data_IF_489827248746
#
_entry.id   IF_489827248746
#
_cell.length_a   1.000
_cell.length_b   1.000
_cell.length_c   1.000
_cell.angle_alpha   90.00
_cell.angle_beta   90.00
_cell.angle_gamma   90.00
#
_symmetry.space_group_name_H-M   'P 1'
#
loop_
_entity.id
_entity.type
_entity.pdbx_description
1 polymer ?
#
# COMPACT_ATOMS: atom_id res chain seq x y z
N UNK A 1 -7.62 21.28 -8.85
CA UNK A 1 -7.32 20.45 -8.39
C UNK A 1 -6.20 19.52 -8.33
N UNK A 2 -5.61 19.76 -7.25
CA UNK A 2 -3.45 19.29 -7.42
C UNK A 2 -4.26 17.60 -7.80
N UNK A 3 -3.62 16.89 -8.86
CA UNK A 3 -3.98 15.19 -8.71
C UNK A 3 -2.39 14.87 -7.97
N UNK A 4 -2.21 15.26 -6.60
CA UNK A 4 -1.08 14.75 -5.88
C UNK A 4 -0.68 13.24 -6.06
N UNK A 5 0.10 12.74 -6.72
CA UNK A 5 0.56 11.38 -7.33
C UNK A 5 1.30 11.44 -6.08
N UNK A 6 0.81 10.57 -4.96
CA UNK A 6 1.13 10.01 -3.94
C UNK A 6 2.31 8.59 -4.51
N UNK A 7 3.31 9.61 -5.12
CA UNK A 7 4.26 8.38 -5.38
C UNK A 7 5.97 8.40 -4.65
N UNK A 8 6.62 7.29 -4.47
CA UNK A 8 7.87 7.39 -4.17
C UNK A 8 8.99 6.19 -4.13
N UNK A 9 10.00 6.12 -4.15
CA UNK A 9 10.73 5.07 -4.63
C UNK A 9 11.53 4.25 -3.42
N UNK A 10 11.61 2.82 -3.79
CA UNK A 10 11.85 2.10 -2.36
C UNK A 10 12.53 0.60 -3.12
N UNK A 11 13.61 0.04 -2.29
CA UNK A 11 14.32 -0.93 -2.78
C UNK A 11 13.11 -2.32 -2.14
N UNK A 12 13.46 -3.31 -2.98
CA UNK A 12 12.43 -4.62 -3.06
C UNK A 12 12.53 -5.03 -0.80
N UNK A 13 13.85 -4.79 -0.37
CA UNK A 13 13.83 -5.09 0.81
C UNK A 13 13.49 -4.28 1.85
N UNK A 14 13.43 -3.00 1.41
CA UNK A 14 12.46 -2.21 2.64
C UNK A 14 10.93 -2.64 2.65
N UNK A 15 10.39 -2.66 0.67
CA UNK A 15 8.91 -2.37 0.92
C UNK A 15 8.51 -4.03 1.22
N UNK A 16 9.45 -5.53 1.62
CA UNK A 16 9.02 -6.26 2.20
C UNK A 16 9.07 -6.36 3.82
N UNK A 17 9.15 -5.70 4.38
CA UNK A 17 9.43 -5.06 5.95
C UNK A 17 8.61 -3.49 6.37
N UNK A 18 7.66 -3.11 5.32
CA UNK A 18 7.22 -2.34 5.07
C UNK A 18 5.68 -2.24 5.96
N UNK A 19 5.25 -2.04 6.95
CA UNK A 19 3.77 -1.51 7.36
C UNK A 19 3.08 -0.33 6.22
N UNK A 20 1.69 -0.72 5.91
CA UNK A 20 1.05 0.39 5.27
C UNK A 20 0.35 0.98 6.20
N UNK A 21 0.50 2.46 6.33
CA UNK A 21 -0.48 3.08 7.37
C UNK A 21 -0.68 4.31 6.75
N UNK A 22 -1.92 4.33 7.27
CA UNK A 22 -2.98 5.45 7.18
C UNK A 22 -3.00 6.40 8.01
N UNK A 23 -2.49 8.00 7.63
CA UNK A 23 -2.57 8.76 8.55
C UNK A 23 -3.47 10.07 8.32
N UNK A 24 -3.74 10.46 9.01
CA UNK A 24 -4.32 12.49 8.03
C UNK A 24 -3.47 13.21 8.26
N UNK A 25 -3.36 13.59 6.87
CA UNK A 25 -2.24 14.77 6.45
C UNK A 25 -3.24 16.05 6.63
N UNK A 26 -2.80 17.21 7.66
CA UNK A 26 -3.27 18.60 7.61
C UNK A 26 -4.51 18.15 8.28
N UNK A 27 -4.46 18.25 9.92
CA UNK A 27 -5.24 17.88 10.85
C UNK A 27 -5.06 18.62 12.14
N UNK A 28 -6.04 19.39 12.49
CA UNK A 28 -5.41 20.49 13.56
C UNK A 28 -5.62 19.47 15.11
N UNK A 29 -6.08 18.53 14.81
CA UNK A 29 -5.68 17.40 15.95
C UNK A 29 -4.69 16.46 15.70
N UNK A 30 -3.75 15.86 16.71
CA UNK A 30 -2.74 15.43 16.56
C UNK A 30 -3.60 13.91 17.33
N UNK A 31 -2.82 12.55 16.80
CA UNK A 31 -3.76 11.28 17.10
C UNK A 31 -5.00 10.67 16.64
N UNK A 32 -5.23 10.69 15.56
CA UNK A 32 -6.24 10.43 14.89
C UNK A 32 -5.98 8.92 13.96
N UNK A 33 -5.90 7.89 14.98
CA UNK A 33 -5.20 6.50 14.46
C UNK A 33 -6.41 6.18 13.21
N UNK A 34 -5.33 5.38 12.05
CA UNK A 34 -6.28 4.28 11.53
C UNK A 34 -5.71 3.14 10.96
N UNK A 35 -6.53 2.15 11.50
CA UNK A 35 -6.55 0.85 11.52
C UNK A 35 -6.33 0.63 9.86
N UNK A 36 -5.22 -0.10 9.07
CA UNK A 36 -5.11 -0.68 7.68
C UNK A 36 -5.93 -1.72 7.65
N UNK A 37 -7.48 -1.98 7.14
CA UNK A 37 -8.12 -3.64 7.13
C UNK A 37 -7.70 -4.22 5.91
N UNK A 38 -7.36 -4.01 4.52
CA UNK A 38 -7.10 -4.23 3.32
C UNK A 38 -6.48 -3.37 2.39
N UNK A 39 -5.86 -3.81 1.30
CA UNK A 39 -5.54 -3.46 -0.13
C UNK A 39 -5.64 -4.24 -0.82
N UNK A 40 -5.57 -3.60 -2.10
CA UNK A 40 -5.32 -4.24 -3.50
C UNK A 40 -3.86 -4.03 -3.80
N UNK A 41 -3.22 -4.65 -4.11
CA UNK A 41 -1.41 -4.85 -4.74
C UNK A 41 -1.89 -4.92 -6.18
N UNK A 42 -1.35 -4.31 -7.11
CA UNK A 42 -0.94 -4.68 -8.49
C UNK A 42 0.20 -4.00 -8.65
N UNK A 43 0.65 -5.13 -9.76
CA UNK A 43 1.69 -4.97 -10.01
C UNK A 43 2.17 -5.39 -11.50
N UNK A 44 3.37 -5.60 -12.19
CA UNK A 44 3.30 -6.17 -13.45
C UNK A 44 4.83 -7.55 -13.54
N UNK A 45 4.51 -8.30 -13.35
CA UNK A 45 5.53 -9.47 -13.03
C UNK A 45 5.84 -10.19 -14.55
N UNK A 46 6.94 -10.39 -15.03
CA UNK A 46 7.31 -10.85 -16.41
C UNK A 46 6.19 -10.57 -17.60
N UNK A 47 6.03 -9.51 -17.40
CA UNK A 47 5.18 -8.91 -18.75
C UNK A 47 3.37 -9.19 -18.14
N UNK A 48 3.07 -9.46 -17.32
CA UNK A 48 2.13 -10.00 -17.03
C UNK A 48 1.69 -9.24 -15.62
N UNK A 49 0.17 -9.04 -15.18
CA UNK A 49 -0.31 -7.92 -14.40
C UNK A 49 -0.81 -8.80 -13.98
N UNK A 50 0.19 -8.61 -12.45
CA UNK A 50 -0.29 -9.45 -11.14
C UNK A 50 -1.42 -8.54 -10.14
N UNK A 51 -2.18 -8.93 -9.71
CA UNK A 51 -3.36 -8.41 -8.55
C UNK A 51 -3.48 -8.90 -6.89
N UNK A 52 -3.34 -8.70 -6.16
CA UNK A 52 -3.06 -9.35 -5.06
C UNK A 52 -4.27 -9.01 -4.13
N UNK A 53 -5.38 -9.00 -3.29
CA UNK A 53 -6.07 -8.62 -2.25
C UNK A 53 -5.07 -9.11 -0.80
N UNK A 54 -4.88 -8.00 -0.26
CA UNK A 54 -4.16 -8.00 1.09
C UNK A 54 -5.03 -7.46 1.87
N UNK A 55 -5.05 -8.57 3.16
CA UNK A 55 -5.75 -8.46 4.80
C UNK A 55 -4.38 -7.58 5.57
N UNK A 56 -4.79 -6.70 6.05
CA UNK A 56 -4.16 -5.83 7.63
C UNK A 56 -3.13 -5.10 6.60
N UNK A 57 -2.41 -4.77 7.34
CA UNK A 57 -1.32 -3.63 7.20
C UNK A 57 -0.28 -4.08 6.64
N UNK A 58 0.27 -5.49 6.64
CA UNK A 58 1.77 -6.24 6.36
C UNK A 58 1.26 -6.84 4.91
N UNK A 59 2.41 -6.82 4.05
CA UNK A 59 2.78 -8.18 3.29
C UNK A 59 2.61 -9.54 3.59
N UNK A 60 1.68 -10.29 2.74
CA UNK A 60 1.55 -11.63 3.66
C UNK A 60 2.76 -11.97 2.80
N UNK A 61 3.67 -13.32 3.40
CA UNK A 61 4.64 -14.20 2.74
C UNK A 61 4.22 -14.80 1.31
N UNK A 62 3.48 -15.55 0.97
CA UNK A 62 2.90 -15.27 -0.25
C UNK A 62 3.09 -14.13 -1.83
N UNK A 63 2.59 -12.85 -0.83
CA UNK A 63 2.56 -11.74 -1.93
C UNK A 63 4.31 -11.72 -1.53
N UNK A 64 4.81 -11.63 -0.68
CA UNK A 64 6.54 -11.18 -0.70
C UNK A 64 7.51 -11.99 -1.95
N UNK A 65 7.24 -13.39 -1.25
CA UNK A 65 7.87 -14.57 -2.20
C UNK A 65 7.23 -14.86 -3.80
N UNK A 66 6.03 -14.43 -3.84
CA UNK A 66 5.66 -14.45 -5.44
C UNK A 66 5.43 -13.37 -6.18
N UNK A 67 5.60 -12.37 -5.46
CA UNK A 67 5.37 -11.13 -6.49
C UNK A 67 6.40 -10.07 -6.12
N UNK A 68 7.04 -9.97 -4.98
CA UNK A 68 7.99 -8.93 -4.81
C UNK A 68 9.42 -9.49 -4.93
N UNK A 69 9.81 -10.51 -4.82
CA UNK A 69 11.01 -11.27 -4.59
C UNK A 69 11.29 -11.15 -6.54
N UNK A 70 10.28 -10.62 -7.06
CA UNK A 70 10.40 -11.03 -9.06
C UNK A 70 10.30 -10.06 -9.40
N UNK A 71 9.93 -8.63 -8.73
CA UNK A 71 10.44 -7.59 -9.23
C UNK A 71 11.64 -6.99 -9.62
N UNK A 72 11.33 -5.86 -10.25
CA UNK A 72 12.89 -5.39 -10.32
C UNK A 72 13.19 -4.01 -10.89
N UNK A 73 14.36 -3.41 -10.87
CA UNK A 73 14.46 -2.61 -10.44
C UNK A 73 13.67 -1.95 -12.42
N UNK A 74 13.15 -0.77 -11.43
CA UNK A 74 12.34 0.40 -12.10
C UNK A 74 10.37 -0.54 -12.61
N UNK A 75 10.38 -1.38 -11.71
CA UNK A 75 9.22 -1.59 -11.65
C UNK A 75 8.13 -0.90 -11.02
N UNK A 76 6.87 -0.83 -11.03
CA UNK A 76 5.52 0.30 -10.20
C UNK A 76 5.10 -0.46 -9.69
N UNK A 77 4.74 -0.53 -8.39
CA UNK A 77 3.90 -0.91 -7.58
C UNK A 77 2.89 -0.10 -7.06
N UNK A 78 1.57 -0.88 -7.47
CA UNK A 78 0.28 0.03 -7.04
C UNK A 78 -0.43 -0.44 -5.72
N UNK A 79 -0.42 0.41 -4.72
CA UNK A 79 -1.88 0.17 -3.58
C UNK A 79 -3.20 0.85 -4.03
N UNK A 80 -4.73 -0.57 -4.22
CA UNK A 80 -5.26 0.85 -4.72
C UNK A 80 -6.37 0.05 -3.92
N UNK A 81 -7.99 0.53 -3.35
CA UNK A 81 -9.12 0.03 -2.50
C UNK A 81 -8.76 -0.41 -1.48
N UNK A 82 -7.57 1.10 -0.60
CA UNK A 82 -6.98 0.65 0.91
C UNK A 82 -8.17 0.92 1.88
N UNK A 83 -8.56 -0.01 2.36
CA UNK A 83 -9.95 -0.16 3.37
C UNK A 83 -9.27 0.54 4.72
N UNK A 84 -9.78 1.34 5.62
CA UNK A 84 -9.29 1.53 6.94
C UNK A 84 -10.30 1.68 7.60
N UNK A 85 -10.02 1.81 9.41
CA UNK A 85 -11.05 1.76 10.08
C UNK A 85 -10.38 3.08 11.16
N UNK A 86 -10.77 4.07 11.46
CA UNK A 86 -10.78 5.02 12.96
C UNK A 86 -11.09 4.07 13.85
N UNK A 87 -9.64 4.07 14.65
CA UNK A 87 -9.44 3.47 15.96
C UNK A 87 -10.87 4.08 16.41
N UNK A 88 -11.39 2.69 17.04
CA UNK A 88 -12.79 3.32 17.97
C UNK A 88 -14.10 3.46 17.30
N UNK A 89 -13.93 3.25 16.16
CA UNK A 89 -14.93 3.38 14.79
C UNK A 89 -15.53 1.95 14.69
N UNK A 90 -16.55 1.62 14.46
CA UNK A 90 -17.07 0.25 13.83
C UNK A 90 -17.11 0.64 11.67
N UNK A 91 -16.96 1.35 12.07
CA UNK A 91 -17.31 2.02 10.21
C UNK A 91 -15.54 1.94 9.27
N UNK A 92 -15.75 1.11 8.60
CA UNK A 92 -14.74 1.41 7.39
C UNK A 92 -15.13 2.13 6.03
N UNK A 93 -13.50 2.79 5.88
CA UNK A 93 -13.62 3.75 4.98
C UNK A 93 -12.82 3.29 3.25
N UNK A 94 -13.14 3.80 2.36
CA UNK A 94 -12.02 3.60 1.47
C UNK A 94 -10.82 5.01 0.92
N UNK A 95 -9.57 4.90 1.45
CA UNK A 95 -8.88 6.09 0.77
C UNK A 95 -8.22 5.68 -0.41
N UNK A 96 -7.48 6.90 -0.90
CA UNK A 96 -7.04 6.82 -2.09
C UNK A 96 -6.00 6.15 -2.30
N UNK A 97 -5.43 4.91 -3.50
CA UNK A 97 -4.40 4.41 -3.49
C UNK A 97 -2.62 5.61 -3.52
N UNK A 98 -2.06 5.06 -4.08
CA UNK A 98 -0.69 5.39 -4.27
C UNK A 98 -0.09 4.74 -4.60
N UNK A 99 1.44 4.99 -5.64
CA UNK A 99 2.27 4.22 -5.63
C UNK A 99 3.71 4.14 -5.44
N UNK A 100 4.60 2.64 -5.30
CA UNK A 100 5.85 3.01 -5.21
C UNK A 100 6.87 2.47 -6.50
N UNK A 101 7.70 3.09 -7.01
CA UNK A 101 8.98 2.62 -7.78
C UNK A 101 10.14 1.94 -6.98
N UNK A 102 10.41 0.60 -7.79
CA UNK A 102 11.63 -0.47 -7.16
C UNK A 102 12.24 0.37 -7.81
N UNK A 103 13.84 0.78 -6.93
CA UNK A 103 15.29 0.85 -6.97
C UNK A 103 15.74 -0.32 -7.40
#
# INVERSE_FOLDING_TARGET
MANRQNGGSVSIDALKRSELKAVLIDFLFDGLEYDVLSFDLSTTVNGERVKRNVSGAFLPADVRTNVIDRLRSGSTVHFENIQVRRKGSSKAEIVSGFYLNIL
#
